data_IF_670648209311
#
_entry.id   IF_670648209311
#
_cell.length_a   1.000
_cell.length_b   1.000
_cell.length_c   1.000
_cell.angle_alpha   90.00
_cell.angle_beta   90.00
_cell.angle_gamma   90.00
#
_symmetry.space_group_name_H-M   'P 1'
#
loop_
_entity.id
_entity.type
_entity.pdbx_description
1 polymer ?
#
# COMPACT_ATOMS: atom_id res chain seq x y z
N UNK A 1 -25.08 -4.89 24.83
CA UNK A 1 -24.84 -5.82 24.43
C UNK A 1 -23.19 -6.24 24.30
N UNK A 2 -22.72 -6.86 24.98
CA UNK A 2 -21.11 -7.36 25.46
C UNK A 2 -21.11 -8.42 24.06
N UNK A 3 -20.30 -8.28 23.22
CA UNK A 3 -19.64 -8.98 21.74
C UNK A 3 -18.72 -9.93 22.33
N UNK A 4 -18.80 -10.93 23.40
CA UNK A 4 -17.68 -11.85 23.84
C UNK A 4 -17.22 -12.61 22.08
N UNK A 5 -15.97 -11.74 21.59
CA UNK A 5 -14.88 -12.31 21.05
C UNK A 5 -13.84 -13.36 21.49
N UNK A 6 -14.55 -14.73 21.35
CA UNK A 6 -13.20 -15.78 21.63
C UNK A 6 -11.60 -15.26 20.86
N UNK A 7 -10.89 -15.53 21.46
CA UNK A 7 -9.64 -15.32 20.60
C UNK A 7 -8.85 -16.58 21.25
N UNK A 8 -7.72 -17.68 20.13
CA UNK A 8 -7.25 -18.67 20.68
C UNK A 8 -5.53 -18.11 20.76
N UNK A 9 -4.94 -18.84 21.41
CA UNK A 9 -2.89 -19.21 21.08
C UNK A 9 -3.00 -20.32 21.60
N UNK A 10 -2.02 -21.44 21.16
CA UNK A 10 -1.54 -22.42 21.39
C UNK A 10 -0.12 -22.28 21.96
N UNK A 11 0.03 -22.78 23.21
CA UNK A 11 1.75 -23.02 23.45
C UNK A 11 2.64 -23.81 23.39
N UNK A 12 3.93 -24.24 22.77
CA UNK A 12 4.79 -25.08 23.18
C UNK A 12 5.10 -25.65 24.05
N UNK A 13 5.60 -27.33 23.67
CA UNK A 13 7.55 -27.75 24.45
C UNK A 13 6.41 -29.23 25.44
N UNK A 14 7.16 -29.72 24.61
CA UNK A 14 8.19 -30.83 25.80
C UNK A 14 7.58 -32.09 26.20
N UNK A 15 7.81 -33.10 26.10
CA UNK A 15 8.13 -35.02 26.82
C UNK A 15 7.64 -35.21 27.78
N UNK A 16 7.40 -36.39 27.28
CA UNK A 16 7.13 -37.33 28.72
C UNK A 16 6.31 -38.53 28.11
N UNK A 17 6.83 -40.16 28.15
CA UNK A 17 7.10 -41.03 27.74
C UNK A 17 6.56 -41.89 28.90
N UNK A 18 5.16 -42.09 29.10
CA UNK A 18 4.51 -43.05 29.28
C UNK A 18 2.55 -42.65 29.75
N UNK A 19 1.95 -42.72 29.01
CA UNK A 19 0.50 -42.59 28.90
C UNK A 19 0.30 -42.49 27.54
N UNK A 20 0.73 -42.96 27.04
CA UNK A 20 0.37 -43.58 25.17
C UNK A 20 -1.27 -43.91 24.75
N UNK A 21 -1.64 -45.14 26.10
CA UNK A 21 -2.61 -45.17 25.74
C UNK A 21 -4.33 -44.35 25.97
N UNK A 22 -4.10 -43.87 26.98
CA UNK A 22 -4.98 -43.15 27.18
C UNK A 22 -4.81 -41.29 27.13
N UNK A 23 -3.43 -41.05 26.80
CA UNK A 23 -3.49 -39.44 26.53
C UNK A 23 -4.14 -39.92 24.68
N UNK A 24 -3.33 -40.87 24.09
CA UNK A 24 -3.85 -40.52 22.51
C UNK A 24 -5.31 -41.27 22.34
N UNK A 25 -6.10 -41.69 23.36
CA UNK A 25 -7.19 -41.74 23.11
C UNK A 25 -8.34 -40.25 23.55
N UNK A 26 -7.53 -39.52 24.53
CA UNK A 26 -8.13 -37.82 24.81
C UNK A 26 -7.51 -37.45 23.73
N UNK A 27 -6.63 -37.61 23.48
CA UNK A 27 -6.35 -36.59 22.00
C UNK A 27 -6.96 -36.57 20.51
N UNK A 28 -6.88 -38.12 20.38
CA UNK A 28 -8.34 -38.01 19.16
C UNK A 28 -9.92 -37.62 19.99
N UNK A 29 -10.12 -37.91 21.10
CA UNK A 29 -11.37 -37.69 21.37
C UNK A 29 -11.54 -35.60 21.14
N UNK A 30 -10.07 -35.14 21.31
CA UNK A 30 -10.45 -33.57 21.68
C UNK A 30 -9.99 -33.53 20.13
N UNK A 31 -9.66 -33.91 19.05
CA UNK A 31 -9.54 -33.84 17.84
C UNK A 31 -10.80 -34.03 17.11
N UNK A 32 -11.88 -35.26 17.43
CA UNK A 32 -12.84 -35.36 17.23
C UNK A 32 -14.26 -34.14 17.67
N UNK A 33 -14.09 -34.15 18.73
CA UNK A 33 -14.76 -32.56 19.13
C UNK A 33 -14.20 -31.18 18.69
N UNK A 34 -13.23 -31.15 18.02
CA UNK A 34 -12.38 -29.92 17.27
C UNK A 34 -13.00 -29.91 15.86
N UNK A 35 -12.94 -31.16 15.23
CA UNK A 35 -13.63 -31.29 14.29
C UNK A 35 -15.18 -31.33 13.77
N UNK A 36 -16.01 -31.56 14.85
CA UNK A 36 -17.22 -31.40 14.68
C UNK A 36 -18.00 -30.10 14.87
N UNK A 37 -17.26 -29.03 15.92
CA UNK A 37 -17.06 -27.67 16.20
C UNK A 37 -17.29 -26.95 14.88
N UNK A 38 -15.88 -27.41 13.75
CA UNK A 38 -15.66 -27.23 13.26
C UNK A 38 -16.90 -26.79 11.96
N UNK A 39 -16.97 -28.65 11.92
CA UNK A 39 -18.01 -28.41 10.70
C UNK A 39 -19.84 -28.03 10.95
N UNK A 40 -19.91 -27.75 12.68
CA UNK A 40 -20.97 -26.96 12.58
C UNK A 40 -20.81 -25.31 12.66
N UNK A 41 -19.51 -24.86 12.93
CA UNK A 41 -19.44 -23.44 12.51
C UNK A 41 -19.48 -23.18 10.50
N UNK A 42 -18.69 -23.97 10.13
CA UNK A 42 -18.81 -23.99 8.78
C UNK A 42 -20.58 -23.99 8.13
N UNK A 43 -21.21 -25.12 8.72
CA UNK A 43 -22.95 -24.85 8.29
C UNK A 43 -23.36 -24.12 8.95
N UNK A 44 -23.24 -23.37 10.03
CA UNK A 44 -23.56 -21.99 10.28
C UNK A 44 -22.93 -20.86 9.57
N UNK A 45 -22.12 -20.65 9.07
CA UNK A 45 -21.82 -19.46 8.35
C UNK A 45 -21.77 -19.55 7.02
N UNK A 46 -22.69 -21.07 6.33
CA UNK A 46 -22.81 -21.44 5.29
C UNK A 46 -24.68 -21.08 5.21
N UNK A 47 -25.08 -20.49 6.55
CA UNK A 47 -26.62 -20.43 6.63
C UNK A 47 -27.38 -19.27 6.05
N UNK A 48 -28.01 -19.09 4.98
CA UNK A 48 -28.31 -18.14 4.08
C UNK A 48 -29.29 -17.32 4.84
N UNK A 49 -29.84 -17.05 5.96
CA UNK A 49 -30.34 -16.42 6.78
C UNK A 49 -29.66 -15.30 7.76
N UNK A 50 -28.12 -15.52 7.52
CA UNK A 50 -27.51 -14.83 9.24
C UNK A 50 -26.38 -14.22 8.01
N UNK A 51 -25.65 -12.74 8.14
CA UNK A 51 -24.99 -12.59 8.20
C UNK A 51 -23.54 -13.14 8.71
N UNK A 52 -22.34 -13.62 7.92
CA UNK A 52 -21.42 -14.31 8.63
C UNK A 52 -19.95 -13.72 7.77
N UNK A 53 -18.70 -13.83 9.13
CA UNK A 53 -17.76 -13.33 9.36
C UNK A 53 -17.04 -14.44 9.06
N UNK A 54 -16.13 -15.24 8.43
CA UNK A 54 -15.38 -16.61 8.47
C UNK A 54 -14.17 -16.24 8.18
N UNK A 55 -13.56 -16.67 9.77
CA UNK A 55 -11.88 -16.43 9.71
C UNK A 55 -11.50 -17.91 9.80
N UNK A 56 -10.66 -18.03 8.82
CA UNK A 56 -9.64 -19.47 8.84
C UNK A 56 -8.65 -19.69 8.11
N UNK A 57 -7.93 -20.39 8.68
CA UNK A 57 -6.75 -20.78 8.19
C UNK A 57 -6.58 -21.33 7.19
N UNK A 58 -5.31 -21.38 6.13
CA UNK A 58 -5.53 -22.16 4.90
C UNK A 58 -5.92 -23.25 4.82
N UNK A 59 -6.71 -24.18 3.61
CA UNK A 59 -6.95 -25.57 3.75
C UNK A 59 -7.87 -25.82 4.55
N UNK A 60 -8.67 -24.53 5.65
CA UNK A 60 -9.68 -24.97 6.06
C UNK A 60 -10.93 -24.77 5.58
N UNK A 61 -11.52 -25.06 4.45
CA UNK A 61 -12.69 -25.15 3.75
C UNK A 61 -13.45 -24.08 2.99
N UNK A 62 -12.92 -22.69 3.51
CA UNK A 62 -13.68 -21.25 2.93
C UNK A 62 -14.55 -21.03 1.67
N UNK A 63 -13.83 -21.59 0.92
CA UNK A 63 -14.46 -21.94 -0.72
C UNK A 63 -15.57 -23.19 -0.59
N UNK A 64 -15.46 -24.29 -0.05
CA UNK A 64 -16.45 -25.25 0.01
C UNK A 64 -17.92 -24.35 1.08
N UNK A 65 -17.26 -23.59 2.09
CA UNK A 65 -18.07 -23.20 2.96
C UNK A 65 -19.22 -22.31 1.60
N UNK A 66 -18.50 -21.06 1.19
CA UNK A 66 -19.30 -20.04 0.10
C UNK A 66 -19.87 -21.11 -0.89
N UNK A 67 -19.18 -22.48 -1.52
CA UNK A 67 -20.53 -22.58 -2.69
C UNK A 67 -21.39 -23.35 -2.11
N UNK A 68 -21.11 -24.22 -0.67
CA UNK A 68 -22.31 -24.56 -0.04
C UNK A 68 -23.54 -23.50 0.44
N UNK A 69 -22.64 -22.25 0.87
CA UNK A 69 -23.99 -21.36 0.86
C UNK A 69 -24.67 -20.60 -0.20
N UNK A 70 -24.34 -20.56 -1.69
CA UNK A 70 -24.29 -20.17 -2.66
C UNK A 70 -25.71 -21.40 -3.28
N UNK A 71 -25.31 -22.77 -3.05
CA UNK A 71 -26.15 -23.40 -3.51
C UNK A 71 -27.66 -23.96 -2.60
N UNK A 72 -27.52 -23.06 -1.19
CA UNK A 72 -28.65 -22.98 -0.19
C UNK A 72 -29.58 -21.99 -0.54
N UNK A 73 -28.45 -20.46 -1.01
CA UNK A 73 -29.38 -19.42 -1.82
C UNK A 73 -30.44 -20.04 -2.68
N UNK A 74 -29.81 -20.44 -3.85
CA UNK A 74 -30.70 -21.46 -4.36
C UNK A 74 -31.60 -22.55 -4.50
N UNK A 75 -31.32 -22.99 -3.56
CA UNK A 75 -32.60 -24.11 -3.54
C UNK A 75 -33.67 -23.05 -2.20
N UNK A 76 -34.85 -24.29 -2.85
CA UNK A 76 -36.25 -23.89 -2.16
C UNK A 76 -36.11 -23.63 -1.06
N UNK A 77 -37.05 -22.97 -0.26
CA UNK A 77 -36.64 -22.37 1.01
C UNK A 77 -37.76 -23.37 2.16
N UNK A 78 -37.40 -23.54 3.42
CA UNK A 78 -38.06 -24.33 4.43
C UNK A 78 -39.79 -24.01 4.75
N UNK A 79 -39.44 -22.43 4.19
CA UNK A 79 -40.99 -22.01 4.55
C UNK A 79 -41.97 -22.29 3.11
N UNK A 80 -41.28 -23.04 1.61
CA UNK A 80 -41.67 -23.41 0.85
C UNK A 80 -41.97 -22.02 -0.40
N UNK A 81 -41.08 -20.99 0.20
CA UNK A 81 -40.75 -20.04 -1.07
C UNK A 81 -39.85 -20.68 -1.88
N UNK A 82 -39.61 -20.07 -3.36
CA UNK A 82 -38.62 -20.48 -4.05
C UNK A 82 -37.18 -19.32 -3.90
N UNK A 83 -36.58 -20.61 -4.26
CA UNK A 83 -34.64 -19.59 -3.45
C UNK A 83 -34.42 -18.82 -4.48
N UNK A 84 -33.84 -18.05 -4.26
CA UNK A 84 -32.78 -16.84 -4.82
C UNK A 84 -32.83 -17.51 -6.67
N UNK A 85 -32.76 -16.35 -7.71
CA UNK A 85 -32.88 -16.46 -8.82
C UNK A 85 -31.02 -16.02 -9.07
N UNK A 86 -30.31 -17.42 -10.03
CA UNK A 86 -28.83 -17.28 -9.82
C UNK A 86 -28.58 -15.91 -9.96
N UNK A 87 -29.00 -14.80 -10.93
CA UNK A 87 -28.37 -13.79 -11.40
C UNK A 87 -28.55 -12.25 -10.32
N UNK A 88 -29.55 -13.06 -9.16
CA UNK A 88 -29.30 -12.24 -7.89
C UNK A 88 -28.71 -12.50 -7.22
N UNK A 89 -27.63 -13.21 -7.08
CA UNK A 89 -26.59 -14.13 -6.28
C UNK A 89 -25.26 -12.82 -6.69
N UNK A 90 -25.07 -11.93 -5.73
CA UNK A 90 -23.49 -11.49 -6.13
C UNK A 90 -22.58 -12.22 -5.60
N UNK A 91 -21.05 -12.69 -6.05
CA UNK A 91 -20.49 -13.63 -4.97
C UNK A 91 -19.24 -13.28 -6.05
N UNK A 92 -18.65 -12.07 -5.14
CA UNK A 92 -17.15 -11.61 -5.69
C UNK A 92 -16.22 -11.89 -5.43
N UNK A 93 -14.62 -12.39 -5.42
CA UNK A 93 -13.53 -12.39 -5.50
C UNK A 93 -12.53 -11.69 -5.79
N UNK A 94 -10.84 -11.91 -5.62
CA UNK A 94 -9.89 -11.26 -6.26
C UNK A 94 -9.47 -12.14 -7.42
N UNK A 95 -9.45 -13.01 -7.57
CA UNK A 95 -8.74 -13.61 -8.55
C UNK A 95 -9.49 -14.04 -9.92
N UNK A 96 -9.85 -14.37 -11.07
CA UNK A 96 -10.47 -14.75 -12.38
C UNK A 96 -10.43 -16.18 -12.09
N UNK A 97 -9.31 -16.94 -11.61
CA UNK A 97 -9.22 -18.42 -11.10
C UNK A 97 -9.61 -18.86 -10.11
N UNK A 98 -9.93 -18.42 -8.88
CA UNK A 98 -10.86 -18.26 -7.67
C UNK A 98 -12.26 -18.32 -8.04
N UNK A 99 -12.66 -17.66 -9.11
CA UNK A 99 -14.30 -17.28 -9.26
C UNK A 99 -14.35 -18.45 -10.59
N UNK A 100 -13.79 -18.88 -11.35
CA UNK A 100 -13.89 -19.98 -12.38
C UNK A 100 -13.89 -21.43 -11.44
N UNK A 101 -13.12 -21.24 -10.24
CA UNK A 101 -13.28 -22.57 -9.52
C UNK A 101 -13.78 -22.78 -8.50
N UNK A 102 -14.60 -21.66 -8.43
CA UNK A 102 -15.64 -21.83 -7.54
C UNK A 102 -17.13 -21.87 -8.42
N UNK A 103 -17.35 -21.61 -9.32
CA UNK A 103 -18.42 -21.87 -10.89
C UNK A 103 -18.58 -22.91 -11.18
N UNK A 104 -16.84 -23.95 -11.40
CA UNK A 104 -16.82 -25.12 -11.68
C UNK A 104 -17.22 -26.26 -10.57
N UNK A 105 -16.68 -25.89 -9.15
CA UNK A 105 -17.62 -26.57 -8.30
C UNK A 105 -19.09 -26.35 -7.72
N UNK A 106 -19.49 -25.31 -7.91
CA UNK A 106 -20.77 -25.25 -7.92
C UNK A 106 -21.85 -26.03 -8.76
N UNK A 107 -21.13 -25.69 -10.35
CA UNK A 107 -22.04 -26.17 -11.01
C UNK A 107 -21.88 -27.97 -11.03
N UNK A 108 -20.87 -28.70 -10.79
CA UNK A 108 -20.41 -29.66 -10.45
C UNK A 108 -21.33 -30.22 -9.62
N UNK A 109 -21.89 -29.72 -8.21
CA UNK A 109 -22.85 -30.14 -6.91
C UNK A 109 -24.40 -29.94 -7.86
N UNK A 110 -24.77 -29.03 -8.03
CA UNK A 110 -26.04 -28.98 -8.85
C UNK A 110 -25.96 -29.97 -9.88
N UNK A 111 -25.61 -30.33 -10.96
CA UNK A 111 -25.07 -31.15 -12.14
C UNK A 111 -25.23 -32.75 -11.26
N UNK A 112 -24.59 -32.85 -10.30
CA UNK A 112 -24.90 -34.32 -9.39
C UNK A 112 -26.44 -34.15 -8.61
N UNK A 113 -26.96 -33.47 -8.28
CA UNK A 113 -28.30 -33.29 -8.25
C UNK A 113 -29.64 -33.03 -8.95
N UNK A 114 -29.24 -33.29 -10.31
CA UNK A 114 -30.03 -33.11 -11.09
C UNK A 114 -29.95 -34.70 -11.83
N UNK A 115 -29.35 -36.10 -11.38
CA UNK A 115 -29.44 -37.34 -11.82
C UNK A 115 -28.96 -37.74 -10.57
N UNK A 116 -29.21 -37.33 -9.72
CA UNK A 116 -29.32 -38.57 -8.28
C UNK A 116 -30.70 -39.24 -7.87
N UNK A 117 -30.64 -40.69 -7.64
CA UNK A 117 -32.24 -41.11 -7.15
C UNK A 117 -32.70 -40.19 -5.81
N UNK A 118 -33.79 -40.61 -6.06
CA UNK A 118 -34.50 -39.41 -4.61
C UNK A 118 -34.17 -39.45 -3.30
N UNK A 119 -33.77 -40.79 -2.97
CA UNK A 119 -33.31 -41.25 -1.29
C UNK A 119 -31.46 -40.77 -1.74
N UNK A 120 -30.90 -40.78 -2.59
CA UNK A 120 -29.89 -40.25 -2.61
C UNK A 120 -29.53 -38.69 -2.58
N UNK A 121 -30.73 -37.77 -3.23
CA UNK A 121 -31.06 -36.44 -3.29
C UNK A 121 -31.10 -36.05 -1.98
N UNK A 122 -32.13 -36.94 -1.36
CA UNK A 122 -32.42 -36.11 -0.05
C UNK A 122 -31.53 -36.55 0.99
N UNK A 123 -30.70 -37.38 1.10
CA UNK A 123 -29.63 -37.57 1.98
C UNK A 123 -28.26 -36.02 1.92
N UNK A 124 -28.14 -35.97 0.28
CA UNK A 124 -27.24 -34.77 0.18
C UNK A 124 -27.76 -33.44 0.46
N UNK A 125 -29.35 -33.33 -0.07
CA UNK A 125 -29.98 -31.88 0.65
C UNK A 125 -29.90 -31.50 2.26
N UNK A 126 -30.01 -33.04 2.81
CA UNK A 126 -30.39 -32.97 4.25
C UNK A 126 -28.99 -32.67 4.68
N UNK A 127 -27.75 -33.37 4.27
CA UNK A 127 -26.00 -33.12 4.70
C UNK A 127 -26.21 -31.60 4.40
N UNK A 128 -26.42 -31.60 3.78
CA UNK A 128 -25.97 -29.62 3.09
C UNK A 128 -26.89 -28.63 4.03
N UNK A 129 -28.43 -29.26 4.19
CA UNK A 129 -28.92 -28.01 4.66
C UNK A 129 -29.13 -27.84 6.45
N UNK A 130 -28.40 -29.49 6.97
CA UNK A 130 -29.06 -29.80 8.56
C UNK A 130 -30.32 -30.42 8.77
N UNK A 131 -30.93 -30.80 7.87
CA UNK A 131 -32.52 -31.19 7.95
C UNK A 131 -32.41 -32.35 7.65
N UNK A 132 -33.63 -32.77 8.45
CA UNK A 132 -33.56 -34.59 8.58
C UNK A 132 -34.15 -35.01 6.86
N UNK A 133 -33.83 -36.03 5.97
CA UNK A 133 -34.19 -36.45 4.75
C UNK A 133 -35.44 -36.96 4.26
N UNK A 134 -36.51 -36.80 5.26
CA UNK A 134 -37.89 -37.66 5.11
C UNK A 134 -38.64 -35.66 5.23
N UNK A 135 -37.75 -35.09 5.53
CA UNK A 135 -38.40 -33.36 5.68
C UNK A 135 -38.45 -32.89 4.36
N UNK A 136 -37.82 -33.56 3.44
CA UNK A 136 -37.92 -32.93 1.84
C UNK A 136 -39.30 -33.43 0.97
N UNK A 137 -40.18 -32.44 0.72
CA UNK A 137 -41.14 -32.87 -0.44
C UNK A 137 -40.76 -33.16 -1.72
N UNK A 138 -41.48 -33.72 -2.26
CA UNK A 138 -41.35 -33.91 -4.14
C UNK A 138 -41.16 -32.90 -4.42
N UNK A 139 -41.69 -31.86 -4.65
CA UNK A 139 -41.44 -30.48 -5.02
C UNK A 139 -39.91 -30.09 -5.06
N UNK A 140 -39.31 -30.12 -3.66
CA UNK A 140 -37.86 -29.80 -3.23
C UNK A 140 -37.21 -30.62 -4.47
N UNK A 141 -37.35 -31.65 -4.15
CA UNK A 141 -36.25 -32.78 -5.37
C UNK A 141 -36.52 -32.07 -6.81
N UNK A 142 -38.02 -32.14 -7.03
CA UNK A 142 -37.82 -31.50 -8.44
C UNK A 142 -37.30 -30.43 -8.96
N UNK A 143 -37.32 -28.99 -7.82
CA UNK A 143 -37.05 -27.88 -7.76
C UNK A 143 -35.09 -27.71 -7.74
N UNK A 144 -34.82 -28.54 -7.14
CA UNK A 144 -33.05 -28.73 -6.59
C UNK A 144 -32.44 -29.40 -8.40
N UNK A 145 -33.12 -30.66 -9.10
CA UNK A 145 -32.81 -30.71 -9.98
C UNK A 145 -32.95 -30.12 -11.14
N UNK A 146 -33.83 -29.04 -11.07
CA UNK A 146 -34.06 -27.62 -12.31
C UNK A 146 -32.68 -26.79 -12.16
N UNK A 147 -32.04 -26.53 -10.73
CA UNK A 147 -31.38 -25.18 -10.58
C UNK A 147 -29.94 -25.48 -11.42
N UNK A 148 -29.86 -27.15 -12.06
CA UNK A 148 -28.19 -27.19 -13.10
C UNK A 148 -28.63 -26.11 -14.72
N UNK A 149 -29.98 -26.71 -14.96
CA UNK A 149 -30.74 -25.96 -15.83
C UNK A 149 -30.43 -24.50 -15.97
N UNK A 150 -31.70 -24.00 -14.62
CA UNK A 150 -31.56 -22.65 -14.36
C UNK A 150 -30.22 -21.77 -14.45
N UNK A 151 -29.44 -22.23 -13.99
CA UNK A 151 -27.93 -21.67 -13.76
C UNK A 151 -27.40 -21.71 -15.02
N UNK A 152 -27.23 -22.64 -15.76
CA UNK A 152 -27.32 -22.66 -17.40
C UNK A 152 -27.88 -21.58 -18.20
N UNK A 153 -29.01 -21.61 -18.32
CA UNK A 153 -30.15 -20.78 -18.78
C UNK A 153 -30.35 -19.30 -18.41
N UNK A 154 -29.89 -18.87 -17.23
CA UNK A 154 -29.79 -17.99 -17.18
C UNK A 154 -29.15 -16.64 -17.77
N UNK A 155 -29.77 -15.83 -18.18
CA UNK A 155 -29.17 -14.23 -18.77
C UNK A 155 -28.05 -13.68 -18.03
N UNK A 156 -26.71 -13.71 -18.69
CA UNK A 156 -25.32 -13.69 -17.82
C UNK A 156 -24.78 -14.30 -16.97
N UNK A 157 -25.79 -15.46 -17.01
CA UNK A 157 -25.23 -16.40 -15.97
C UNK A 157 -25.21 -16.17 -14.17
N UNK A 158 -25.10 -16.85 -13.19
CA UNK A 158 -24.44 -16.59 -12.32
C UNK A 158 -23.62 -15.53 -11.73
N UNK A 159 -23.50 -14.73 -11.22
CA UNK A 159 -22.43 -13.69 -10.49
C UNK A 159 -21.77 -13.89 -10.20
N UNK A 160 -20.39 -14.85 -10.28
CA UNK A 160 -19.34 -14.82 -9.49
C UNK A 160 -18.40 -14.74 -10.60
N UNK A 161 -17.74 -13.77 -9.88
CA UNK A 161 -16.75 -12.80 -10.48
C UNK A 161 -16.04 -11.96 -9.75
N UNK A 162 -14.67 -11.22 -10.39
CA UNK A 162 -13.84 -10.16 -10.01
C UNK A 162 -14.23 -9.45 -9.51
N UNK A 163 -13.70 -8.37 -8.38
CA UNK A 163 -14.31 -7.11 -7.77
C UNK A 163 -14.11 -6.39 -9.27
N UNK A 164 -13.07 -6.54 -10.02
CA UNK A 164 -12.97 -5.44 -11.22
C UNK A 164 -13.70 -6.01 -12.56
N UNK A 165 -14.16 -6.77 -12.77
CA UNK A 165 -15.44 -7.61 -13.25
C UNK A 165 -17.05 -6.90 -12.86
N UNK A 166 -17.07 -7.03 -11.51
CA UNK A 166 -18.23 -6.58 -10.85
C UNK A 166 -18.33 -4.82 -10.93
N UNK A 167 -17.11 -4.26 -10.76
CA UNK A 167 -17.10 -2.79 -11.13
C UNK A 167 -17.36 -2.25 -12.72
N UNK A 168 -16.72 -2.46 -13.19
CA UNK A 168 -16.67 -2.55 -14.33
C UNK A 168 -17.93 -3.05 -15.39
N UNK A 169 -19.13 -3.90 -14.79
CA UNK A 169 -19.95 -3.82 -15.70
C UNK A 169 -21.18 -3.08 -14.56
N UNK A 170 -20.81 -1.98 -13.22
CA UNK A 170 -21.46 -1.36 -13.05
C UNK A 170 -21.26 -0.08 -13.87
N UNK A 171 -20.00 0.17 -14.17
CA UNK A 171 -19.62 1.47 -14.79
C UNK A 171 -20.50 1.44 -16.29
N UNK A 172 -20.16 0.31 -17.16
CA UNK A 172 -20.61 0.12 -18.05
C UNK A 172 -22.35 0.12 -18.34
N UNK A 173 -23.01 -0.04 -16.49
CA UNK A 173 -24.38 0.37 -16.50
C UNK A 173 -24.72 1.91 -16.74
N UNK A 174 -24.09 2.60 -15.93
CA UNK A 174 -24.38 3.65 -15.54
C UNK A 174 -23.20 4.57 -16.22
N UNK A 175 -22.47 4.62 -17.35
CA UNK A 175 -21.03 5.26 -17.70
C UNK A 175 -21.37 6.91 -17.70
N UNK A 176 -22.48 7.55 -17.54
CA UNK A 176 -22.68 8.98 -17.64
C UNK A 176 -22.75 9.46 -15.86
N UNK A 177 -23.26 8.85 -15.34
CA UNK A 177 -23.70 9.06 -14.29
C UNK A 177 -21.66 8.80 -13.33
N UNK A 178 -21.04 7.97 -14.25
CA UNK A 178 -19.64 7.58 -13.61
C UNK A 178 -18.46 8.10 -14.24
N UNK A 179 -19.12 9.38 -15.06
CA UNK A 179 -18.51 10.58 -15.53
C UNK A 179 -17.31 9.45 -16.76
N UNK A 180 -17.85 8.10 -17.45
CA UNK A 180 -16.77 7.22 -18.09
C UNK A 180 -17.88 7.63 -19.44
N UNK A 181 -16.44 7.47 -20.72
CA UNK A 181 -17.48 7.29 -21.54
C UNK A 181 -18.14 5.68 -21.93
N UNK A 182 -19.01 5.36 -22.69
CA UNK A 182 -19.90 4.42 -23.30
C UNK A 182 -19.06 3.63 -23.79
N UNK A 183 -18.88 2.24 -23.47
CA UNK A 183 -17.78 1.45 -24.48
C UNK A 183 -16.37 1.23 -23.81
N UNK A 184 -16.25 2.07 -23.06
CA UNK A 184 -14.92 2.13 -22.10
C UNK A 184 -14.31 0.52 -22.29
N UNK A 185 -12.87 0.55 -22.41
CA UNK A 185 -12.16 -0.88 -22.50
C UNK A 185 -11.32 -0.65 -21.17
N UNK A 186 -11.16 -1.84 -20.75
CA UNK A 186 -9.97 -1.87 -19.54
C UNK A 186 -8.78 -1.31 -19.95
N UNK A 187 -7.79 -0.86 -19.87
CA UNK A 187 -6.44 -0.80 -20.40
C UNK A 187 -5.34 -1.60 -19.34
N UNK A 188 -4.65 -2.30 -20.57
CA UNK A 188 -3.42 -3.57 -20.32
C UNK A 188 -2.31 -2.40 -19.14
N UNK A 189 -1.90 -3.25 -18.43
CA UNK A 189 -0.46 -2.20 -16.98
C UNK A 189 0.38 -2.02 -18.69
N UNK A 190 0.53 -2.97 -19.69
CA UNK A 190 1.76 -2.45 -20.68
C UNK A 190 1.34 -1.21 -21.36
N UNK A 191 0.13 -1.02 -21.74
CA UNK A 191 -0.32 0.13 -22.52
C UNK A 191 -0.63 1.49 -21.68
N UNK A 192 -0.94 1.27 -19.94
CA UNK A 192 -1.06 2.50 -19.31
C UNK A 192 0.31 2.77 -18.98
N UNK A 193 1.55 2.11 -19.36
CA UNK A 193 2.61 2.52 -18.91
C UNK A 193 3.19 3.11 -20.41
N UNK A 194 2.65 2.40 -21.34
CA UNK A 194 3.45 3.34 -22.89
C UNK A 194 2.55 4.24 -23.01
N UNK A 195 1.00 4.98 -22.50
CA UNK A 195 1.01 6.15 -22.46
C UNK A 195 1.27 7.35 -21.78
N UNK A 196 1.44 6.30 -20.33
CA UNK A 196 2.37 7.37 -19.59
C UNK A 196 3.61 7.90 -19.94
N UNK A 197 4.77 7.19 -20.53
CA UNK A 197 5.81 7.49 -21.33
C UNK A 197 6.01 8.65 -22.20
N UNK A 198 4.63 8.33 -23.44
CA UNK A 198 4.11 9.29 -24.35
C UNK A 198 4.30 10.40 -23.29
N UNK A 199 2.67 10.51 -22.92
CA UNK A 199 2.89 11.41 -21.82
C UNK A 199 3.29 12.68 -21.37
N UNK A 200 4.35 11.92 -20.64
CA UNK A 200 5.33 12.62 -20.11
C UNK A 200 6.64 13.09 -21.29
N UNK A 201 6.94 12.11 -22.32
CA UNK A 201 7.92 13.10 -23.03
C UNK A 201 7.27 14.26 -23.26
N UNK A 202 6.20 14.13 -23.93
CA UNK A 202 5.20 15.23 -24.30
C UNK A 202 5.00 16.79 -23.48
N UNK A 203 4.82 16.19 -22.29
CA UNK A 203 4.93 16.94 -21.02
C UNK A 203 6.17 17.92 -20.89
N UNK A 204 7.35 16.79 -20.85
CA UNK A 204 8.65 17.42 -20.80
C UNK A 204 9.17 18.42 -21.97
N UNK A 205 9.27 18.03 -23.43
CA UNK A 205 9.21 18.68 -24.32
C UNK A 205 8.60 20.34 -24.61
N UNK A 206 7.20 20.21 -24.09
CA UNK A 206 6.48 21.33 -24.30
C UNK A 206 7.36 22.55 -22.66
N UNK A 207 7.60 21.73 -21.60
CA UNK A 207 8.40 22.51 -20.72
C UNK A 207 9.83 23.47 -20.87
N UNK A 208 10.26 22.33 -21.36
CA UNK A 208 11.32 22.84 -22.36
C UNK A 208 10.99 24.05 -22.96
N UNK A 209 10.37 24.12 -23.80
CA UNK A 209 10.22 25.53 -24.33
C UNK A 209 9.50 26.48 -23.57
N UNK A 210 8.39 26.33 -22.61
CA UNK A 210 7.62 27.81 -21.95
C UNK A 210 8.85 27.86 -20.56
N UNK A 211 8.95 26.82 -19.98
CA UNK A 211 9.89 26.81 -18.61
C UNK A 211 11.09 25.97 -18.38
N UNK A 212 12.11 26.34 -19.21
CA UNK A 212 13.50 25.79 -19.17
C UNK A 212 13.84 25.85 -18.12
N UNK A 213 14.29 26.54 -17.10
CA UNK A 213 14.77 27.08 -16.05
C UNK A 213 14.13 25.87 -14.81
N UNK A 214 12.68 25.85 -14.93
CA UNK A 214 11.78 24.72 -13.96
C UNK A 214 12.71 23.42 -14.20
N UNK A 215 12.05 23.23 -15.35
CA UNK A 215 12.66 21.65 -16.12
C UNK A 215 14.34 21.28 -15.59
N UNK A 216 15.11 22.16 -15.56
CA UNK A 216 16.55 22.49 -14.81
C UNK A 216 17.12 22.15 -13.22
N UNK A 217 15.48 22.78 -12.97
CA UNK A 217 15.44 22.74 -11.16
C UNK A 217 15.16 21.00 -11.09
N UNK A 218 14.07 20.95 -11.59
CA UNK A 218 13.62 19.08 -11.57
C UNK A 218 14.74 18.57 -11.96
N UNK A 219 15.62 18.19 -12.97
CA UNK A 219 16.18 17.84 -13.38
C UNK A 219 17.32 17.32 -11.99
N UNK A 220 18.28 18.25 -11.44
CA UNK A 220 19.26 18.59 -10.45
C UNK A 220 18.52 17.68 -9.17
N UNK A 221 17.47 17.87 -8.83
CA UNK A 221 16.86 17.58 -7.65
C UNK A 221 16.33 16.40 -7.93
N UNK A 222 16.05 15.82 -8.93
CA UNK A 222 16.22 13.95 -9.30
C UNK A 222 17.23 13.45 -9.40
N UNK A 223 18.26 13.89 -8.46
CA UNK A 223 19.36 13.41 -8.66
C UNK A 223 20.43 13.22 -10.07
N UNK A 224 20.01 13.92 -11.13
CA UNK A 224 20.31 13.92 -12.30
C UNK A 224 19.82 12.45 -12.85
N UNK A 225 19.12 11.77 -12.41
CA UNK A 225 18.02 10.86 -13.09
C UNK A 225 17.29 11.47 -14.56
N UNK A 226 17.22 12.86 -14.45
CA UNK A 226 16.29 13.47 -15.45
C UNK A 226 14.89 13.56 -14.74
N UNK A 227 14.16 14.70 -14.96
CA UNK A 227 12.70 15.24 -15.05
C UNK A 227 12.57 13.87 -15.14
N UNK A 228 12.45 12.75 -15.77
CA UNK A 228 11.86 11.95 -15.76
C UNK A 228 11.32 10.97 -14.87
N UNK A 229 12.07 10.74 -13.97
CA UNK A 229 11.82 9.89 -12.35
C UNK A 229 11.37 11.01 -11.68
N UNK A 230 11.85 12.00 -11.74
CA UNK A 230 10.70 13.02 -11.15
C UNK A 230 9.48 12.94 -10.97
N UNK A 231 8.26 13.31 -12.12
CA UNK A 231 7.56 12.91 -13.03
C UNK A 231 6.89 11.31 -12.64
N UNK A 232 7.64 10.66 -12.48
CA UNK A 232 7.08 9.29 -11.91
C UNK A 232 7.08 8.97 -10.73
N UNK A 233 7.57 9.82 -10.11
CA UNK A 233 7.45 9.58 -8.46
C UNK A 233 6.45 10.40 -7.91
N UNK A 234 5.79 11.27 -9.03
CA UNK A 234 4.64 12.54 -8.85
C UNK A 234 3.46 11.16 -9.36
N UNK A 235 3.41 10.16 -9.95
CA UNK A 235 2.58 9.43 -10.70
C UNK A 235 1.32 9.07 -9.39
N UNK A 236 1.97 8.21 -8.52
CA UNK A 236 1.70 8.27 -7.38
C UNK A 236 1.13 9.04 -6.43
N UNK A 237 1.13 10.29 -6.19
CA UNK A 237 0.61 11.54 -5.76
C UNK A 237 -0.66 12.35 -6.69
N UNK A 238 -0.08 11.79 -7.99
CA UNK A 238 -1.05 12.75 -8.63
C UNK A 238 -2.60 13.16 -8.25
N UNK A 239 -3.38 12.56 -7.96
CA UNK A 239 -4.56 12.96 -7.56
C UNK A 239 -4.21 14.22 -5.85
N UNK A 240 -3.26 14.04 -5.32
CA UNK A 240 -3.03 14.77 -4.30
C UNK A 240 -2.56 15.96 -4.94
N UNK A 241 -1.70 16.18 -5.89
CA UNK A 241 -1.04 17.04 -6.31
C UNK A 241 -2.17 17.99 -6.91
N UNK A 242 -3.22 17.19 -7.69
CA UNK A 242 -4.16 18.02 -8.57
C UNK A 242 -5.32 18.51 -7.64
N UNK A 243 -5.64 17.63 -6.09
CA UNK A 243 -6.44 18.61 -5.12
C UNK A 243 -5.88 19.81 -4.67
N UNK A 244 -4.74 19.69 -4.84
CA UNK A 244 -3.66 20.79 -4.27
C UNK A 244 -4.04 21.67 -5.00
N UNK A 245 -3.53 21.88 -6.28
CA UNK A 245 -3.96 22.86 -7.15
C UNK A 245 -5.54 23.46 -7.53
N UNK A 246 -6.10 22.89 -7.67
CA UNK A 246 -7.50 22.90 -7.69
C UNK A 246 -7.86 23.76 -6.38
N UNK A 247 -7.65 23.23 -4.89
CA UNK A 247 -7.46 24.57 -4.18
C UNK A 247 -7.21 25.66 -3.72
N UNK A 248 -6.19 26.08 -4.94
CA UNK A 248 -5.37 27.19 -5.16
C UNK A 248 -5.75 28.08 -6.93
N UNK A 249 -6.68 27.07 -7.26
CA UNK A 249 -7.04 27.67 -8.57
C UNK A 249 -6.33 27.87 -10.13
N UNK A 250 -4.86 26.51 -9.41
CA UNK A 250 -4.18 26.31 -10.54
C UNK A 250 -3.30 27.59 -10.54
N UNK A 251 -2.91 28.55 -9.63
CA UNK A 251 -1.95 29.75 -9.11
C UNK A 251 -1.00 29.65 -9.12
N UNK A 252 0.26 29.63 -9.31
CA UNK A 252 1.42 29.26 -8.93
C UNK A 252 1.69 29.86 -8.24
N UNK A 253 1.74 31.06 -7.88
CA UNK A 253 2.27 31.87 -7.28
C UNK A 253 1.38 31.35 -5.66
N UNK A 254 -0.17 31.18 -5.91
CA UNK A 254 -0.85 31.05 -4.59
C UNK A 254 -0.17 29.37 -3.81
N UNK A 255 0.09 28.35 -4.91
CA UNK A 255 0.34 27.48 -4.72
C UNK A 255 1.46 27.33 -3.89
N UNK A 256 3.19 27.98 -4.56
CA UNK A 256 3.70 28.20 -4.07
C UNK A 256 3.89 28.97 -2.46
N UNK A 257 3.34 29.88 -2.36
CA UNK A 257 2.83 30.24 -1.11
C UNK A 257 2.65 29.20 0.03
N UNK A 258 1.37 28.77 -0.39
CA UNK A 258 1.27 27.74 0.36
C UNK A 258 2.25 26.69 1.19
N UNK A 259 2.94 26.04 0.22
CA UNK A 259 3.91 25.32 0.37
C UNK A 259 5.20 25.98 1.02
N UNK A 260 5.31 27.00 0.41
CA UNK A 260 6.45 28.09 1.67
C UNK A 260 6.34 28.08 3.06
N UNK A 261 4.94 28.24 3.15
CA UNK A 261 4.09 28.41 4.72
C UNK A 261 3.92 27.12 5.54
N UNK A 262 3.95 25.83 4.34
CA UNK A 262 3.95 24.68 4.96
C UNK A 262 4.87 24.77 5.87
N UNK A 263 6.05 24.28 4.41
CA UNK A 263 7.29 24.14 4.79
C UNK A 263 8.45 24.89 5.80
N UNK A 264 8.01 25.95 6.35
CA UNK A 264 8.84 26.88 6.55
C UNK A 264 9.80 27.81 5.97
N UNK A 265 9.72 27.53 4.65
CA UNK A 265 11.11 28.18 3.50
C UNK A 265 11.11 29.91 3.88
N UNK A 266 12.70 29.64 3.71
CA UNK A 266 12.64 31.59 3.48
C UNK A 266 12.05 31.71 2.11
N UNK A 267 12.03 33.08 2.46
CA UNK A 267 11.27 34.30 0.99
C UNK A 267 12.62 33.96 0.49
N UNK A 268 14.21 33.95 0.59
CA UNK A 268 14.85 34.50 -0.27
C UNK A 268 15.38 33.44 -1.11
N UNK A 269 15.81 33.54 -2.22
CA UNK A 269 16.49 32.22 -2.86
C UNK A 269 17.82 31.86 -2.17
N UNK A 270 17.84 30.53 -2.87
CA UNK A 270 19.59 29.74 -2.21
C UNK A 270 20.21 30.77 -2.36
N UNK A 271 20.36 31.22 -3.87
CA UNK A 271 21.40 32.40 -4.23
C UNK A 271 21.47 33.23 -3.56
N UNK A 272 20.68 34.15 -2.71
CA UNK A 272 20.32 34.88 -2.09
C UNK A 272 20.86 35.12 -0.32
N UNK A 273 20.82 33.52 0.01
CA UNK A 273 20.87 32.92 1.63
C UNK A 273 22.68 33.03 1.31
N UNK A 274 23.08 31.81 0.00
CA UNK A 274 24.63 32.23 -0.51
C UNK A 274 25.56 33.29 -0.14
N UNK A 275 24.82 34.52 -0.61
CA UNK A 275 25.44 35.46 -0.92
C UNK A 275 25.43 36.23 0.56
N UNK A 276 24.37 36.38 1.37
CA UNK A 276 24.46 36.70 2.99
C UNK A 276 25.06 36.01 3.74
N UNK A 277 25.14 34.97 3.49
CA UNK A 277 25.84 34.04 4.39
C UNK A 277 27.49 34.17 4.22
N UNK A 278 28.24 34.26 2.78
CA UNK A 278 29.42 34.04 2.25
C UNK A 278 29.97 35.62 2.11
N UNK A 279 29.05 36.58 2.64
CA UNK A 279 28.89 38.17 2.57
C UNK A 279 29.31 38.64 4.07
N UNK A 280 28.17 39.57 4.23
CA UNK A 280 27.69 40.33 5.19
C UNK A 280 28.09 39.15 6.45
N UNK A 281 27.32 38.19 6.80
CA UNK A 281 27.38 37.52 7.57
C UNK A 281 28.70 36.33 7.87
N UNK A 282 29.80 36.26 6.90
CA UNK A 282 30.79 35.47 6.93
C UNK A 282 31.31 36.29 8.29
N UNK A 283 32.01 35.21 9.71
CA UNK A 283 32.47 35.48 10.56
C UNK A 283 33.99 35.38 10.34
N UNK A 284 34.48 36.50 9.42
CA UNK A 284 36.13 37.12 8.58
C UNK A 284 37.03 37.28 9.59
N UNK A 285 36.54 37.82 11.38
CA UNK A 285 37.53 37.92 12.40
C UNK A 285 37.58 35.97 13.05
N UNK A 286 37.13 35.64 12.84
CA UNK A 286 36.84 34.36 13.54
C UNK A 286 37.74 33.77 12.79
N UNK A 287 37.16 33.55 11.50
CA UNK A 287 38.25 32.83 10.47
C UNK A 287 39.88 33.78 10.23
N UNK A 288 39.93 34.39 10.61
CA UNK A 288 41.48 34.90 10.43
C UNK A 288 42.15 34.83 12.44
N UNK A 289 41.31 35.23 13.03
CA UNK A 289 42.16 33.91 14.61
C UNK A 289 42.20 32.30 14.49
N UNK A 290 41.00 31.82 14.04
CA UNK A 290 41.18 30.30 13.67
C UNK A 290 42.74 29.86 12.67
N UNK A 291 42.80 30.91 11.50
CA UNK A 291 43.68 30.34 10.53
C UNK A 291 45.28 30.61 11.44
N UNK A 292 45.43 31.86 12.03
CA UNK A 292 46.73 32.07 13.10
C UNK A 292 46.78 30.88 13.71
N UNK A 293 46.05 30.36 14.77
CA UNK A 293 46.05 29.58 15.65
C UNK A 293 46.25 27.84 14.99
N UNK A 294 45.83 27.38 13.72
CA UNK A 294 46.00 26.20 12.83
C UNK A 294 47.23 26.53 12.40
N UNK A 295 47.98 27.48 11.47
CA UNK A 295 49.47 28.10 11.02
C UNK A 295 50.62 27.08 11.83
N UNK A 296 50.62 27.51 13.64
CA UNK A 296 51.23 27.14 14.20
C UNK A 296 51.05 25.38 14.68
N UNK A 297 50.00 24.81 14.22
CA UNK A 297 49.80 23.20 14.16
C UNK A 297 51.03 22.48 13.22
N UNK A 298 50.02 21.17 13.19
CA UNK A 298 51.10 19.83 12.33
C UNK A 298 50.75 20.14 10.90
N UNK A 299 51.51 19.59 10.05
CA UNK A 299 51.04 19.53 8.62
C UNK A 299 49.34 19.28 7.96
N UNK A 300 48.34 18.34 9.04
CA UNK A 300 46.91 18.74 9.07
C UNK A 300 46.14 19.96 9.16
N UNK A 301 47.09 20.59 9.95
CA UNK A 301 46.11 21.58 10.40
C UNK A 301 46.72 22.97 9.64
N UNK A 302 48.14 23.10 9.23
CA UNK A 302 48.47 24.08 8.36
C UNK A 302 47.76 23.76 6.96
N UNK A 303 47.23 22.59 6.57
CA UNK A 303 46.28 22.36 5.51
C UNK A 303 45.18 23.03 5.25
N UNK A 304 44.17 22.76 6.75
CA UNK A 304 43.12 23.26 6.87
C UNK A 304 43.27 25.13 7.04
N UNK A 305 44.80 25.32 7.25
CA UNK A 305 44.78 27.24 7.50
C UNK A 305 44.98 27.40 6.00
N UNK A 306 45.20 26.69 4.87
CA UNK A 306 45.62 27.17 3.84
C UNK A 306 43.62 26.83 3.23
N UNK A 307 43.18 26.43 3.44
CA UNK A 307 41.79 26.09 3.41
C UNK A 307 40.55 27.76 3.84
N UNK A 308 41.12 28.20 4.81
CA UNK A 308 40.68 29.03 5.59
C UNK A 308 41.20 30.20 4.91
N UNK A 309 42.44 30.58 4.63
CA UNK A 309 42.91 31.40 3.73
C UNK A 309 42.40 31.45 2.43
N UNK A 310 42.40 30.56 1.45
CA UNK A 310 40.81 30.45 -0.06
C UNK A 310 40.02 30.89 0.47
N UNK A 311 39.61 30.56 1.75
CA UNK A 311 37.87 31.41 2.14
C UNK A 311 38.05 32.60 2.24
N UNK A 312 38.68 33.30 3.23
CA UNK A 312 38.72 34.66 2.89
C UNK A 312 38.98 35.68 1.69
N UNK A 313 40.03 34.87 0.91
CA UNK A 313 40.63 35.45 -0.36
C UNK A 313 39.49 35.50 -1.94
N UNK A 314 38.75 34.47 -1.85
CA UNK A 314 37.52 33.89 -2.82
C UNK A 314 36.99 34.82 -2.66
N UNK A 315 36.58 35.25 -4.16
CA UNK A 315 35.87 36.49 -5.01
C UNK A 315 34.45 36.15 -4.76
N UNK A 316 33.92 35.24 -5.11
CA UNK A 316 32.26 34.63 -5.11
C UNK A 316 32.00 33.85 -3.83
N UNK A 317 30.76 34.14 -3.74
CA UNK A 317 30.02 33.27 -2.93
C UNK A 317 30.04 32.06 -2.74
N UNK A 318 29.79 31.34 -3.84
CA UNK A 318 30.18 29.84 -4.23
C UNK A 318 31.14 29.24 -3.72
N UNK A 319 32.88 30.17 -4.50
CA UNK A 319 33.79 29.43 -3.89
C UNK A 319 34.03 29.97 -2.65
N UNK A 320 33.82 30.70 -2.16
CA UNK A 320 34.11 30.75 0.07
C UNK A 320 33.21 29.84 0.05
N UNK A 321 32.20 29.45 -0.50
CA UNK A 321 31.14 28.19 0.41
C UNK A 321 32.06 26.94 -0.08
N UNK A 322 32.51 26.69 -1.08
CA UNK A 322 33.14 25.73 -1.65
C UNK A 322 34.25 25.21 -0.88
N UNK A 323 35.07 26.32 -0.31
CA UNK A 323 36.22 26.59 0.64
C UNK A 323 36.21 26.09 2.12
N UNK A 324 35.02 26.73 2.31
CA UNK A 324 34.10 26.75 4.19
C UNK A 324 33.46 25.56 4.68
N UNK A 325 32.44 25.45 3.69
CA UNK A 325 31.94 24.18 4.00
C UNK A 325 32.47 22.65 4.46
N UNK A 326 33.69 22.21 3.95
CA UNK A 326 34.13 21.37 4.59
C UNK A 326 34.51 21.51 5.65
N UNK A 327 35.45 22.47 6.70
CA UNK A 327 35.04 22.41 7.83
C UNK A 327 34.12 22.16 8.77
N UNK A 328 33.29 22.21 8.17
CA UNK A 328 31.59 21.95 8.60
C UNK A 328 30.99 20.61 8.56
N UNK A 329 30.60 20.42 7.23
CA UNK A 329 30.42 19.01 6.72
C UNK A 329 31.40 17.94 6.27
N UNK A 330 30.62 16.64 5.37
CA UNK A 330 31.33 15.96 5.60
C UNK A 330 30.62 15.66 3.68
N UNK A 331 31.53 14.95 2.72
CA UNK A 331 31.64 14.91 1.41
C UNK A 331 30.09 14.25 1.52
N UNK A 332 29.43 13.85 2.15
CA UNK A 332 27.82 13.69 2.48
C UNK A 332 26.71 15.00 2.13
N UNK A 333 27.52 15.99 2.88
CA UNK A 333 26.46 16.89 3.78
C UNK A 333 26.07 16.82 4.72
N UNK A 334 26.37 15.49 5.24
CA UNK A 334 26.21 15.50 7.01
C UNK A 334 26.58 16.75 7.45
N UNK A 335 26.94 16.87 8.92
CA UNK A 335 27.71 17.68 9.68
C UNK A 335 28.74 16.44 10.60
N UNK A 336 30.09 17.10 10.70
CA UNK A 336 31.13 16.54 11.10
C UNK A 336 30.83 16.67 12.38
N UNK A 337 31.54 15.41 12.65
CA UNK A 337 31.68 14.80 14.66
C UNK A 337 32.47 15.30 15.22
N UNK A 338 33.47 15.56 14.31
CA UNK A 338 35.28 15.88 15.15
C UNK A 338 34.85 16.89 14.51
N UNK A 339 35.92 17.58 14.98
CA UNK A 339 36.51 18.99 14.62
C UNK A 339 37.60 18.91 13.76
N UNK A 340 37.84 20.11 12.51
CA UNK A 340 38.51 19.86 11.22
C UNK A 340 40.27 19.62 11.91
N UNK A 341 40.54 20.07 13.04
CA UNK A 341 41.71 19.97 13.72
C UNK A 341 42.43 19.15 14.65
N UNK A 342 43.79 19.15 14.90
CA UNK A 342 44.08 18.34 15.72
C UNK A 342 44.02 18.24 17.60
N UNK A 343 43.98 17.93 18.08
CA UNK A 343 43.59 17.30 19.29
C UNK A 343 44.82 18.47 20.28
N UNK A 344 45.27 18.78 19.84
CA UNK A 344 46.99 19.15 20.33
C UNK A 344 46.70 20.85 20.33
N UNK A 345 46.26 20.69 18.52
CA UNK A 345 46.10 22.57 18.81
C UNK A 345 45.13 23.10 19.34
N UNK A 346 43.84 22.15 19.58
CA UNK A 346 42.65 22.25 20.44
C UNK A 346 42.97 22.41 21.96
N UNK A 347 43.85 22.07 22.27
CA UNK A 347 44.42 22.05 23.64
C UNK A 347 45.03 23.06 23.92
N UNK A 348 46.34 24.09 22.75
CA UNK A 348 46.81 25.05 22.83
C UNK A 348 45.70 26.43 22.54
N UNK A 349 44.98 26.60 21.99
CA UNK A 349 43.98 27.51 21.94
C UNK A 349 42.59 27.07 21.80
N UNK A 350 42.00 27.45 23.32
CA UNK A 350 41.00 27.03 24.05
C UNK A 350 39.63 27.17 23.52
N UNK A 351 39.84 29.13 22.68
CA UNK A 351 38.75 29.17 22.04
C UNK A 351 38.87 28.73 20.71
N UNK A 352 39.30 28.14 20.23
CA UNK A 352 39.21 27.34 18.85
C UNK A 352 38.49 26.58 18.26
N UNK A 353 37.90 25.56 19.25
CA UNK A 353 36.05 25.25 18.94
C UNK A 353 35.05 25.43 19.01
N UNK A 354 35.06 27.57 19.59
CA UNK A 354 33.63 28.15 19.40
C UNK A 354 33.67 28.39 18.55
N UNK A 355 34.89 28.50 17.13
CA UNK A 355 34.68 28.69 15.82
C UNK A 355 34.52 27.82 15.14
N UNK A 356 34.46 26.50 15.21
CA UNK A 356 34.25 25.15 14.73
C UNK A 356 32.61 25.07 14.89
N UNK A 357 32.41 25.04 16.17
CA UNK A 357 31.07 24.39 16.73
C UNK A 357 29.63 24.93 16.38
N UNK A 358 29.22 24.34 15.43
CA UNK A 358 28.02 24.52 15.09
C UNK A 358 27.00 24.46 16.39
N UNK A 359 26.41 25.90 17.25
CA UNK A 359 25.57 25.97 17.92
C UNK A 359 23.94 25.44 17.40
N UNK A 360 23.70 24.64 17.12
CA UNK A 360 22.24 24.05 16.93
C UNK A 360 20.92 24.94 17.64
N UNK A 361 21.38 26.45 17.53
CA UNK A 361 20.13 26.65 18.65
C UNK A 361 18.81 26.82 17.88
N UNK A 362 17.90 25.68 18.15
CA UNK A 362 16.79 25.00 17.89
C UNK A 362 17.06 23.82 16.66
N UNK A 363 16.63 22.36 17.15
CA UNK A 363 15.84 22.15 16.24
C UNK A 363 14.61 22.69 15.76
N UNK A 364 14.10 22.83 14.98
CA UNK A 364 13.21 22.99 13.79
C UNK A 364 12.56 21.85 13.83
N UNK A 365 11.43 21.48 14.69
CA UNK A 365 10.84 20.11 14.60
C UNK A 365 10.20 20.00 13.62
#
# INVERSE_FOLDING_TARGET
MTTDITCWRGGQNGTGILRAGMAAMSERARHQEAFEAAVKAQAGAANPNVSAFATANAGSGKTKVLIDRVARLLLRREDGRPGAEPDSILCVTYTRAAANEMLTRLFRTLGDWAVKEDDSLREALAKLEGRIPESYSRDDLRDARRLFARALETPGGLRIETIHAFCARILRRFPLEAGVVPGFTEMEDRDARALWQAAKERAILEAAKFAPGDLALITREAMNEGASSALDALKASGAAVMRFAERHDFVIDRMMKALRADLGAPHETPEEILATAMGEALPRDAIREALRALLTGTTTDQKRAEALEQTLTAETPEAIWAAYAPFFLTEKGEFRAQNPYTKKIGELYPLLPEYFQITLRGRLR
#
